data_IF_189637874177
#
_entry.id   IF_189637874177
#
_cell.length_a   1.000
_cell.length_b   1.000
_cell.length_c   1.000
_cell.angle_alpha   90.00
_cell.angle_beta   90.00
_cell.angle_gamma   90.00
#
_symmetry.space_group_name_H-M   'P 1'
#
loop_
_entity.id
_entity.type
_entity.pdbx_description
1 polymer ?
#
# COMPACT_ATOMS: atom_id res chain seq x y z
N UNK A 1 0.14 3.27 74.13
CA UNK A 1 -0.11 4.37 73.65
C UNK A 1 -0.34 4.16 72.13
N UNK A 2 -1.44 3.98 71.69
CA UNK A 2 -1.91 4.20 70.14
C UNK A 2 -1.14 4.65 68.52
N UNK A 3 -0.94 3.43 68.54
CA UNK A 3 -1.02 3.11 66.63
C UNK A 3 -1.77 3.89 66.23
N UNK A 4 -1.35 5.06 65.16
CA UNK A 4 -2.13 5.16 63.65
C UNK A 4 -1.71 6.64 63.37
N UNK A 5 -1.20 6.39 61.87
CA UNK A 5 -1.26 7.21 61.00
C UNK A 5 -1.16 6.92 59.28
N UNK A 6 -2.67 5.99 58.78
CA UNK A 6 -2.67 5.75 57.42
C UNK A 6 -2.50 7.59 57.01
N UNK A 7 -1.64 6.96 55.58
CA UNK A 7 -2.14 8.21 54.47
C UNK A 7 -2.02 7.57 53.34
N UNK A 8 -3.06 7.01 52.77
CA UNK A 8 -4.00 7.99 51.43
C UNK A 8 -3.78 7.71 50.30
N UNK A 9 -4.09 6.92 49.98
CA UNK A 9 -3.97 6.58 47.68
C UNK A 9 -4.83 8.05 47.75
N UNK A 10 -4.03 8.38 46.90
CA UNK A 10 -4.34 9.09 45.30
C UNK A 10 -4.96 8.54 44.39
N UNK A 11 -6.01 8.58 44.08
CA UNK A 11 -6.70 8.10 42.91
C UNK A 11 -6.38 9.15 41.53
N UNK A 12 -6.03 8.33 40.39
CA UNK A 12 -5.90 9.08 39.15
C UNK A 12 -7.10 9.97 38.63
N UNK A 13 -6.18 11.15 38.71
CA UNK A 13 -7.40 12.38 38.08
C UNK A 13 -7.66 11.53 36.50
N UNK A 14 -8.41 11.36 36.09
CA UNK A 14 -9.18 11.24 34.54
C UNK A 14 -9.37 12.66 34.04
N UNK A 15 -8.27 12.81 33.48
CA UNK A 15 -8.80 14.55 32.50
C UNK A 15 -9.55 13.73 31.43
N UNK A 16 -10.10 14.52 31.13
CA UNK A 16 -11.43 14.09 29.80
C UNK A 16 -10.57 14.78 28.81
N UNK A 17 -10.08 13.44 27.98
CA UNK A 17 -9.42 14.03 26.69
C UNK A 17 -10.34 13.86 25.51
N UNK A 18 -10.54 15.22 25.00
CA UNK A 18 -11.36 15.75 24.31
C UNK A 18 -10.38 15.06 22.83
N UNK A 19 -10.63 13.92 22.62
CA UNK A 19 -10.73 13.45 20.92
C UNK A 19 -11.50 14.13 19.64
N UNK A 20 -10.73 14.74 19.35
CA UNK A 20 -11.38 15.60 18.57
C UNK A 20 -12.22 14.68 17.14
N UNK A 21 -13.07 14.54 17.02
CA UNK A 21 -13.96 13.41 15.37
C UNK A 21 -12.88 13.66 15.01
N UNK A 22 -12.42 11.96 14.47
CA UNK A 22 -11.39 11.43 13.59
C UNK A 22 -12.45 11.65 12.44
N UNK A 23 -12.51 12.72 11.50
CA UNK A 23 -12.86 13.28 10.49
C UNK A 23 -12.10 11.79 9.14
N UNK A 24 -12.58 10.65 9.00
CA UNK A 24 -12.46 9.84 8.12
C UNK A 24 -11.98 10.90 6.61
N UNK A 25 -10.48 11.23 6.76
CA UNK A 25 -10.52 11.80 5.45
C UNK A 25 -10.59 10.33 4.29
N UNK A 26 -11.35 10.47 3.37
CA UNK A 26 -11.61 9.98 2.73
C UNK A 26 -10.15 8.86 1.64
N UNK A 27 -10.46 7.77 1.90
CA UNK A 27 -9.56 6.82 1.60
C UNK A 27 -9.80 7.34 0.20
N UNK A 28 -9.10 8.58 -0.51
CA UNK A 28 -8.50 8.21 -1.57
C UNK A 28 -7.60 6.81 -1.79
N UNK A 29 -7.88 5.79 -2.29
CA UNK A 29 -6.64 4.78 -2.49
C UNK A 29 -5.62 5.56 -2.43
N UNK A 30 -4.32 5.13 -1.36
CA UNK A 30 -3.34 5.14 -1.88
C UNK A 30 -2.50 3.97 -2.56
N UNK A 31 -3.11 4.79 -3.93
CA UNK A 31 -1.71 4.33 -4.94
C UNK A 31 -0.82 5.35 -4.64
N UNK A 32 0.22 4.86 -4.02
CA UNK A 32 1.19 4.99 -3.75
C UNK A 32 1.90 5.23 -4.92
N UNK A 33 1.70 6.87 -5.41
CA UNK A 33 2.66 7.29 -6.92
C UNK A 33 4.26 7.44 -5.88
N UNK A 34 4.80 6.45 -5.44
CA UNK A 34 5.94 6.95 -5.28
C UNK A 34 6.74 6.39 -6.35
N UNK A 35 7.19 7.49 -6.67
CA UNK A 35 8.01 7.46 -8.00
C UNK A 35 7.65 8.03 -9.70
N UNK A 36 7.26 9.18 -9.28
CA UNK A 36 7.43 10.57 -10.46
C UNK A 36 8.85 10.29 -11.02
N UNK A 37 9.86 9.59 -10.72
CA UNK A 37 10.78 9.93 -11.68
C UNK A 37 11.38 9.31 -12.77
N UNK A 38 9.94 7.75 -12.85
CA UNK A 38 10.28 7.18 -13.98
C UNK A 38 9.81 7.95 -15.65
N UNK A 39 10.80 8.20 -16.50
CA UNK A 39 9.92 8.51 -17.77
C UNK A 39 9.00 7.98 -18.12
N UNK A 40 7.92 7.69 -17.50
CA UNK A 40 6.89 6.64 -18.27
C UNK A 40 5.71 6.04 -17.52
N UNK A 41 4.86 5.54 -17.78
CA UNK A 41 3.61 4.78 -16.82
C UNK A 41 4.40 4.01 -15.72
N UNK A 42 4.30 3.88 -14.19
CA UNK A 42 4.86 3.32 -13.69
C UNK A 42 3.59 2.33 -12.49
N UNK A 43 3.89 1.07 -12.61
CA UNK A 43 2.44 0.63 -11.35
C UNK A 43 3.76 -0.49 -10.60
N UNK A 44 3.24 -0.09 -9.46
CA UNK A 44 3.37 -1.73 -8.11
C UNK A 44 2.88 -2.55 -8.50
N UNK A 45 3.76 -3.86 -8.69
CA UNK A 45 2.83 -5.50 -8.69
C UNK A 45 2.79 -5.86 -6.97
N UNK A 46 1.77 -6.15 -6.92
CA UNK A 46 1.77 -6.94 -5.77
C UNK A 46 1.99 -8.13 -5.28
N UNK A 47 2.18 -9.07 -6.67
CA UNK A 47 2.15 -10.62 -6.48
C UNK A 47 0.78 -10.87 -6.61
N UNK A 48 -0.36 -10.59 -6.66
CA UNK A 48 -1.88 -11.27 -6.89
C UNK A 48 -2.10 -11.66 -7.61
N UNK A 49 -2.67 -12.41 -8.12
CA UNK A 49 -3.64 -12.93 -9.66
C UNK A 49 -4.54 -11.99 -9.93
N UNK A 50 -5.28 -10.80 -9.18
CA UNK A 50 -5.59 -9.82 -9.99
C UNK A 50 -4.87 -8.85 -10.19
N UNK A 51 -4.00 -8.24 -10.04
CA UNK A 51 -2.80 -7.86 -10.17
C UNK A 51 -1.80 -8.27 -10.96
N UNK A 52 -1.53 -9.72 -11.35
CA UNK A 52 -0.66 -10.44 -12.35
C UNK A 52 -1.98 -9.94 -13.94
N UNK A 53 -2.80 -9.97 -13.95
CA UNK A 53 -4.16 -10.06 -14.84
C UNK A 53 -4.40 -8.41 -15.35
N UNK A 54 -4.37 -7.53 -14.28
CA UNK A 54 -4.07 -6.31 -14.99
C UNK A 54 -2.80 -6.24 -15.57
N UNK A 55 -1.39 -6.38 -15.34
CA UNK A 55 -0.59 -6.36 -15.79
C UNK A 55 -0.77 -7.12 -16.60
N UNK A 56 -1.10 -8.17 -17.21
CA UNK A 56 -1.30 -8.77 -18.69
C UNK A 56 -1.91 -8.07 -19.64
N UNK A 57 -2.90 -7.55 -18.78
CA UNK A 57 -3.95 -6.50 -19.95
C UNK A 57 -2.89 -5.47 -20.04
N UNK A 58 -2.62 -4.45 -19.46
CA UNK A 58 -1.82 -3.14 -19.79
C UNK A 58 -0.52 -3.78 -20.48
N UNK A 59 0.30 -4.94 -20.60
CA UNK A 59 1.71 -5.93 -21.75
C UNK A 59 0.52 -5.93 -22.76
N UNK A 60 -0.49 -6.46 -22.67
CA UNK A 60 -1.18 -6.43 -24.39
C UNK A 60 -1.84 -5.39 -25.06
N UNK A 61 -1.36 -4.20 -24.28
CA UNK A 61 -1.84 -2.73 -24.67
C UNK A 61 -3.06 -1.89 -24.55
N UNK A 62 -3.24 -2.44 -23.18
CA UNK A 62 -4.91 -2.23 -22.91
C UNK A 62 -4.31 -1.51 -21.93
N UNK A 63 -5.67 -0.64 -21.39
CA UNK A 63 -5.29 0.94 -19.96
C UNK A 63 -4.99 -0.61 -18.93
N UNK A 64 -3.95 0.04 -17.85
CA UNK A 64 -3.79 -0.53 -16.62
C UNK A 64 -5.24 0.07 -15.81
N UNK A 65 -5.98 -1.20 -15.18
CA UNK A 65 -6.83 -0.95 -14.17
C UNK A 65 -6.09 -1.56 -13.22
N UNK A 66 -5.64 -0.81 -12.13
CA UNK A 66 -5.57 -1.05 -10.89
C UNK A 66 -6.74 -2.14 -9.97
N UNK A 67 -7.04 -3.46 -9.68
CA UNK A 67 -7.50 -4.01 -9.11
C UNK A 67 -8.26 -3.61 -7.55
N UNK A 68 -9.98 -3.65 -7.35
CA UNK A 68 -10.18 -3.04 -6.21
C UNK A 68 -9.78 -4.31 -5.12
N UNK A 69 -9.67 -4.98 -5.50
CA UNK A 69 -9.13 -6.31 -4.43
C UNK A 69 -7.70 -6.76 -4.97
N UNK A 70 -6.98 -7.44 -3.81
CA UNK A 70 -5.55 -8.37 -4.32
C UNK A 70 -6.13 -9.50 -3.26
N UNK A 71 -5.96 -10.77 -4.00
CA UNK A 71 -5.92 -12.34 -3.25
C UNK A 71 -4.46 -12.53 -3.03
N UNK A 72 -4.26 -12.93 -2.32
CA UNK A 72 -3.37 -13.18 -1.29
C UNK A 72 -2.24 -14.29 -1.72
N UNK A 73 -2.97 -14.37 -3.46
CA UNK A 73 -1.95 -15.53 -3.47
C UNK A 73 -0.34 -14.63 -4.55
N UNK A 74 0.79 -14.69 -3.37
CA UNK A 74 1.70 -14.13 -4.71
C UNK A 74 2.69 -14.80 -5.21
N UNK A 75 2.56 -14.32 -6.58
CA UNK A 75 3.12 -15.09 -7.87
C UNK A 75 3.89 -14.30 -8.43
N UNK A 76 5.64 -14.98 -9.24
CA UNK A 76 5.91 -13.94 -9.69
C UNK A 76 5.26 -13.87 -11.41
N UNK A 77 5.46 -12.60 -12.14
CA UNK A 77 5.07 -11.84 -12.89
C UNK A 77 6.03 -12.02 -14.00
N UNK A 78 6.25 -12.58 -15.22
CA UNK A 78 6.72 -12.35 -16.32
C UNK A 78 6.86 -11.53 -17.73
N UNK A 79 7.24 -10.59 -17.26
CA UNK A 79 7.61 -9.25 -18.24
C UNK A 79 7.39 -9.95 -20.34
N UNK A 80 7.51 -8.83 -20.94
CA UNK A 80 7.53 -8.86 -22.36
C UNK A 80 9.03 -9.45 -22.39
N UNK A 81 9.80 -8.79 -21.97
CA UNK A 81 11.49 -9.04 -21.97
C UNK A 81 12.27 -9.64 -21.36
N UNK A 82 11.01 -10.76 -20.78
CA UNK A 82 11.85 -11.78 -20.13
C UNK A 82 12.49 -11.77 -18.79
N UNK A 83 12.13 -10.54 -18.00
CA UNK A 83 12.25 -10.50 -16.45
C UNK A 83 11.19 -10.69 -15.54
N UNK A 84 11.48 -11.40 -14.58
CA UNK A 84 10.46 -11.51 -13.85
C UNK A 84 10.21 -10.59 -12.46
N UNK A 85 8.94 -9.77 -11.97
CA UNK A 85 8.75 -9.37 -11.12
C UNK A 85 7.76 -9.56 -10.08
N UNK A 86 8.39 -9.66 -9.21
CA UNK A 86 7.87 -10.31 -7.53
C UNK A 86 6.56 -9.16 -6.78
N UNK A 87 6.17 -9.39 -6.14
CA UNK A 87 5.14 -8.97 -5.27
C UNK A 87 6.10 -7.71 -4.83
N UNK A 88 6.18 -6.50 -4.48
CA UNK A 88 6.26 -5.18 -4.08
C UNK A 88 7.37 -4.50 -4.93
N UNK A 89 7.33 -5.11 -6.46
CA UNK A 89 8.72 -4.40 -7.54
C UNK A 89 7.73 -3.57 -8.24
N UNK A 90 7.73 -2.71 -8.81
CA UNK A 90 7.70 -1.59 -9.45
C UNK A 90 7.88 -1.41 -11.09
N UNK A 91 6.97 -2.24 -12.12
CA UNK A 91 6.77 -2.30 -13.28
C UNK A 91 6.50 -1.06 -13.99
N UNK A 92 7.44 -0.34 -14.80
CA UNK A 92 7.55 1.21 -15.77
C UNK A 92 7.27 0.71 -16.87
N UNK A 93 6.51 1.71 -17.60
CA UNK A 93 6.25 1.38 -19.19
C UNK A 93 7.09 2.11 -19.93
N UNK A 94 8.79 2.36 -20.49
CA UNK A 94 9.00 3.30 -21.72
C UNK A 94 8.70 3.75 -22.20
N UNK A 95 9.14 5.01 -22.75
CA UNK A 95 8.48 5.71 -24.30
C UNK A 95 9.03 4.38 -25.88
N UNK A 96 9.48 3.59 -25.48
CA UNK A 96 9.53 2.51 -26.74
C UNK A 96 8.54 1.66 -26.35
N UNK A 97 7.46 1.65 -25.45
CA UNK A 97 6.75 0.89 -25.00
C UNK A 97 7.16 -0.54 -24.17
N UNK A 98 8.39 -0.67 -24.25
CA UNK A 98 8.96 -1.50 -23.44
C UNK A 98 8.57 -1.48 -21.59
N UNK A 99 8.97 -2.61 -21.06
CA UNK A 99 8.55 -2.86 -19.95
C UNK A 99 9.84 -3.24 -19.09
N UNK A 100 10.09 -2.57 -17.98
CA UNK A 100 11.18 -2.84 -17.22
C UNK A 100 10.65 -2.88 -15.62
N UNK A 101 11.87 -3.46 -14.16
CA UNK A 101 11.48 -3.12 -13.22
C UNK A 101 12.54 -2.41 -12.71
N UNK A 102 12.13 -1.83 -11.64
CA UNK A 102 12.76 -0.43 -10.89
C UNK A 102 13.10 -1.16 -9.72
#
# INVERSE_FOLDING_TARGET
MLLSTLALSALTFDAPVFQEPITPRPIVAQQDADEQDARGEAHRYSGSSTSSEAFQKWFAGEEFVAPDGETKDLRPLVLPNGQVAHGGDVIVKGENGEFFIK
#
